data_IF_368987651911
#
_entry.id   IF_368987651911
#
_cell.length_a   1.000
_cell.length_b   1.000
_cell.length_c   1.000
_cell.angle_alpha   90.00
_cell.angle_beta   90.00
_cell.angle_gamma   90.00
#
_symmetry.space_group_name_H-M   'P 1'
#
loop_
_entity.id
_entity.type
_entity.pdbx_description
1 polymer ?
#
# COMPACT_ATOMS: atom_id res chain seq x y z
N UNK A 1 2.97 -1.21 -3.49
CA UNK A 1 2.73 -1.96 -2.59
C UNK A 1 2.03 -3.19 -3.11
N UNK A 2 0.68 -3.00 -3.00
CA UNK A 2 0.01 -3.91 -3.58
C UNK A 2 0.52 -4.97 -4.57
N UNK A 3 1.01 -4.13 -5.88
CA UNK A 3 1.76 -5.08 -6.85
C UNK A 3 3.02 -5.71 -6.71
N UNK A 4 3.23 -6.08 -5.22
CA UNK A 4 4.86 -6.22 -5.07
C UNK A 4 5.94 -5.78 -5.11
N UNK A 5 6.33 -4.32 -5.24
CA UNK A 5 7.36 -3.51 -5.88
C UNK A 5 7.58 -2.87 -4.16
N UNK A 6 8.87 -2.99 -4.17
CA UNK A 6 10.04 -2.69 -3.26
C UNK A 6 9.51 -0.95 -3.05
N UNK A 7 10.22 -0.63 -1.96
CA UNK A 7 10.14 0.74 -1.32
C UNK A 7 11.45 1.77 -2.62
N UNK A 8 12.24 1.08 -2.94
CA UNK A 8 13.29 1.67 -4.01
C UNK A 8 12.33 1.47 -5.47
N UNK A 9 11.71 0.62 -5.82
CA UNK A 9 10.70 0.78 -7.00
C UNK A 9 10.25 1.99 -6.70
N UNK A 10 9.07 1.83 -5.81
CA UNK A 10 7.98 2.91 -5.37
C UNK A 10 8.50 4.72 -5.43
N UNK A 11 9.77 4.58 -5.20
CA UNK A 11 10.76 5.59 -4.40
C UNK A 11 11.32 6.38 -6.11
N UNK A 12 11.69 5.10 -7.18
CA UNK A 12 12.04 5.42 -8.73
C UNK A 12 10.47 5.68 -9.18
N UNK A 13 9.58 5.22 -9.61
CA UNK A 13 8.21 5.23 -10.10
C UNK A 13 7.96 7.06 -9.41
N UNK A 14 7.89 7.10 -8.21
CA UNK A 14 7.05 8.40 -8.10
C UNK A 14 8.23 9.60 -7.91
N UNK A 15 9.72 9.19 -8.38
CA UNK A 15 10.61 10.35 -8.60
C UNK A 15 11.23 10.78 -7.33
N UNK A 16 10.53 10.27 -5.94
CA UNK A 16 10.88 10.95 -4.42
C UNK A 16 12.23 9.68 -3.88
N UNK A 17 12.49 10.22 -2.89
CA UNK A 17 13.33 9.29 -1.40
C UNK A 17 13.05 8.27 -1.74
N UNK A 18 13.62 7.42 -1.16
CA UNK A 18 13.12 6.15 -0.20
C UNK A 18 12.92 6.62 0.80
N UNK A 19 13.46 7.72 1.38
CA UNK A 19 13.28 8.06 3.36
C UNK A 19 11.67 8.40 3.05
N UNK A 20 12.02 9.02 2.12
CA UNK A 20 10.06 9.78 1.93
C UNK A 20 9.21 8.79 1.80
N UNK A 21 9.19 7.76 0.65
CA UNK A 21 8.79 6.50 0.58
C UNK A 21 8.27 5.69 1.92
N UNK A 22 9.05 5.71 3.02
CA UNK A 22 9.38 5.28 4.29
C UNK A 22 8.75 6.12 4.73
N UNK A 23 8.57 6.98 5.00
CA UNK A 23 7.48 8.12 6.01
C UNK A 23 6.24 8.33 5.20
N UNK A 24 5.90 8.27 4.02
CA UNK A 24 4.75 7.54 3.63
C UNK A 24 3.66 6.11 4.01
N UNK A 25 4.51 4.91 4.02
CA UNK A 25 4.12 3.93 4.37
C UNK A 25 4.02 4.22 5.72
N UNK A 26 4.92 4.58 6.22
CA UNK A 26 4.39 4.69 8.18
C UNK A 26 3.44 5.55 8.17
N UNK A 27 3.13 6.73 7.98
CA UNK A 27 1.88 7.51 8.26
C UNK A 27 0.19 7.10 7.57
N UNK A 28 0.86 6.13 6.28
CA UNK A 28 -0.56 5.41 5.82
C UNK A 28 -0.89 3.99 6.95
N UNK A 29 -0.23 3.67 7.23
CA UNK A 29 -0.02 2.20 8.13
C UNK A 29 -1.12 2.96 9.80
N UNK A 30 -0.07 4.38 9.67
CA UNK A 30 -0.87 4.87 11.20
C UNK A 30 -2.11 5.73 11.14
N UNK A 31 -2.25 6.22 9.88
CA UNK A 31 -3.61 6.29 9.67
C UNK A 31 -4.63 5.37 9.49
N UNK A 32 -4.02 4.01 9.27
CA UNK A 32 -5.18 2.79 8.95
C UNK A 32 -5.42 2.20 9.99
N UNK A 33 -4.21 2.13 11.39
CA UNK A 33 -4.37 1.16 12.43
C UNK A 33 -3.57 0.06 12.03
N UNK A 34 -2.89 -0.31 10.77
CA UNK A 34 -2.00 -1.04 10.11
C UNK A 34 -0.96 -1.38 10.77
N UNK A 35 -0.61 -2.54 11.14
CA UNK A 35 1.13 -2.90 11.69
C UNK A 35 2.11 -3.53 10.75
N UNK A 36 1.28 -4.08 9.49
CA UNK A 36 2.30 -5.03 8.65
C UNK A 36 1.40 -4.75 7.19
N UNK A 37 2.53 -4.74 6.22
CA UNK A 37 2.53 -4.95 5.00
C UNK A 37 1.13 -5.83 4.90
N UNK A 38 1.61 -7.13 5.33
CA UNK A 38 0.57 -7.73 4.51
C UNK A 38 -1.23 -7.58 5.51
N UNK A 39 -1.23 -7.23 6.60
CA UNK A 39 -2.50 -6.45 6.79
C UNK A 39 -2.62 -5.38 5.55
N UNK A 40 -2.12 -4.42 5.32
CA UNK A 40 -2.20 -3.13 4.19
C UNK A 40 -2.51 -4.12 3.24
N UNK A 41 -2.50 -5.43 2.44
CA UNK A 41 -2.63 -5.95 1.40
C UNK A 41 -4.05 -6.96 1.53
N UNK A 42 -4.51 -7.11 2.59
CA UNK A 42 -5.64 -7.32 2.84
C UNK A 42 -6.45 -6.38 3.16
N UNK A 43 -6.38 -5.27 3.78
CA UNK A 43 -7.08 -4.19 3.64
C UNK A 43 -7.34 -3.94 2.57
N UNK A 44 -6.21 -3.83 1.54
CA UNK A 44 -7.32 -3.31 -0.17
C UNK A 44 -7.80 -4.07 -0.53
N UNK A 45 -7.71 -5.76 -0.25
CA UNK A 45 -8.40 -6.68 -1.33
C UNK A 45 -9.35 -6.43 -0.63
N UNK A 46 -9.61 -6.21 0.51
CA UNK A 46 -11.42 -6.52 1.44
C UNK A 46 -12.28 -5.14 1.09
N UNK A 47 -11.41 -4.10 0.90
CA UNK A 47 -11.62 -2.74 -0.12
C UNK A 47 -12.23 -3.03 -1.46
N UNK A 48 -11.02 -3.83 -2.01
CA UNK A 48 -11.41 -3.94 -3.44
C UNK A 48 -12.08 -5.59 -3.62
N UNK A 49 -13.02 -5.67 -2.77
CA UNK A 49 -14.07 -6.46 -3.53
C UNK A 49 -15.06 -6.03 -4.11
N UNK A 50 -14.97 -5.54 -5.61
CA UNK A 50 -16.12 -5.51 -5.75
C UNK A 50 -17.38 -6.06 -5.31
N UNK A 51 -18.48 -5.59 -5.26
CA UNK A 51 -19.49 -6.53 -5.63
C UNK A 51 -19.41 -6.18 -7.02
N UNK A 52 -18.74 -7.28 -7.43
CA UNK A 52 -19.24 -8.17 -8.93
C UNK A 52 -20.37 -8.69 -9.00
N UNK A 53 -21.55 -8.04 -9.19
CA UNK A 53 -22.66 -8.53 -9.63
C UNK A 53 -22.29 -9.49 -10.28
N UNK A 54 -22.79 -10.82 -10.68
CA UNK A 54 -22.77 -11.88 -11.23
C UNK A 54 -24.22 -11.02 -12.76
N UNK A 55 -23.45 -11.23 -13.58
CA UNK A 55 -24.41 -11.16 -14.81
C UNK A 55 -23.55 -11.86 -15.80
#
# INVERSE_FOLDING_TARGET
ILSGNTNRQIAGSLGISLRTVETHITNIFNKLGLATRAELVNYCTDLYTPSNEPN
#
